data_IF_177065530024
#
_entry.id   IF_177065530024
#
_cell.length_a   1.000
_cell.length_b   1.000
_cell.length_c   1.000
_cell.angle_alpha   90.00
_cell.angle_beta   90.00
_cell.angle_gamma   90.00
#
_symmetry.space_group_name_H-M   'P 1'
#
loop_
_entity.id
_entity.type
_entity.pdbx_description
1 polymer ?
#
# COMPACT_ATOMS: atom_id res chain seq x y z
N UNK A 1 -4.15 -16.00 14.80
CA UNK A 1 -3.14 -14.36 14.21
C UNK A 1 -2.15 -14.68 13.97
N UNK A 2 -1.78 -14.48 13.05
CA UNK A 2 -0.73 -14.09 12.71
C UNK A 2 0.61 -13.10 13.66
N UNK A 3 1.65 -13.36 13.81
CA UNK A 3 2.65 -12.65 14.75
C UNK A 3 2.32 -11.11 14.48
N UNK A 4 2.74 -10.68 13.33
CA UNK A 4 2.90 -9.68 13.01
C UNK A 4 1.46 -8.96 13.24
N UNK A 5 0.49 -9.55 12.58
CA UNK A 5 -1.13 -8.69 13.48
C UNK A 5 -0.84 -8.36 15.06
N UNK A 6 -0.58 -8.93 15.67
CA UNK A 6 -0.08 -7.96 16.96
C UNK A 6 0.69 -7.49 17.11
N UNK A 7 1.99 -7.60 16.72
CA UNK A 7 2.81 -5.88 16.42
C UNK A 7 2.32 -4.64 16.07
N UNK A 8 1.27 -4.92 14.66
CA UNK A 8 0.74 -4.10 14.07
C UNK A 8 -0.51 -3.47 14.82
N UNK A 9 -1.19 -4.29 15.74
CA UNK A 9 -2.27 -3.98 16.37
C UNK A 9 -1.50 -2.88 18.23
N UNK A 10 -0.23 -3.53 18.06
CA UNK A 10 0.20 -2.46 19.50
C UNK A 10 0.81 -1.38 18.70
N UNK A 11 1.15 -1.07 17.71
CA UNK A 11 1.55 -0.20 17.27
C UNK A 11 0.67 1.24 17.08
N UNK A 12 -0.43 0.78 16.71
CA UNK A 12 -1.90 1.59 16.16
C UNK A 12 -2.22 1.84 17.50
N UNK A 13 -2.07 1.13 18.09
CA UNK A 13 -2.78 1.36 19.84
C UNK A 13 -1.75 2.42 20.80
N UNK A 14 -0.52 2.26 20.48
CA UNK A 14 0.22 2.65 21.34
C UNK A 14 1.29 4.50 20.37
N UNK A 15 0.82 4.27 19.30
CA UNK A 15 1.67 5.30 18.68
C UNK A 15 0.53 6.15 18.61
N UNK A 16 0.92 7.89 18.62
CA UNK A 16 0.22 9.14 18.53
C UNK A 16 -0.11 9.00 16.55
N UNK A 17 -0.88 8.08 15.79
CA UNK A 17 -0.89 8.57 14.24
C UNK A 17 -1.16 9.86 13.82
N UNK A 18 0.00 9.98 14.20
CA UNK A 18 0.01 12.11 13.61
C UNK A 18 -0.29 12.05 12.27
N UNK A 19 -0.32 11.30 11.46
CA UNK A 19 -0.99 10.99 10.07
C UNK A 19 -2.36 10.97 9.41
N UNK A 20 -3.16 11.58 10.18
CA UNK A 20 -4.61 11.32 10.48
C UNK A 20 -4.32 11.82 8.74
N UNK A 21 -5.01 11.40 7.39
CA UNK A 21 -5.45 12.09 6.42
C UNK A 21 -6.04 13.43 6.32
N UNK A 22 -6.39 14.03 7.32
CA UNK A 22 -6.95 15.23 8.01
C UNK A 22 -5.64 16.68 7.63
N UNK A 23 -4.46 15.84 7.72
CA UNK A 23 -3.57 16.90 7.61
C UNK A 23 -2.40 16.99 5.88
N UNK A 24 -2.63 15.99 5.28
CA UNK A 24 -2.26 15.80 4.14
C UNK A 24 -3.36 16.35 3.04
N UNK A 25 -2.83 17.45 2.39
CA UNK A 25 -3.73 17.92 0.75
C UNK A 25 -3.55 16.59 0.07
N UNK A 26 -5.02 16.36 0.19
CA UNK A 26 -4.86 15.02 -1.24
C UNK A 26 -6.59 15.56 -1.84
N UNK A 27 -6.40 15.08 -2.63
CA UNK A 27 -7.30 14.53 -4.01
C UNK A 27 -8.08 13.54 -3.91
N UNK A 28 -9.67 13.53 -3.68
CA UNK A 28 -10.44 12.15 -3.69
C UNK A 28 -10.80 12.47 -4.88
N UNK A 29 -10.51 12.03 -6.05
CA UNK A 29 -10.62 11.66 -7.64
C UNK A 29 -11.53 10.90 -8.38
N UNK A 30 -12.70 10.49 -8.77
CA UNK A 30 -13.37 9.18 -9.58
C UNK A 30 -12.43 9.54 -10.85
N UNK A 31 -11.54 8.44 -10.85
CA UNK A 31 -10.89 8.37 -12.13
C UNK A 31 -11.50 7.11 -12.85
N UNK A 32 -11.09 6.77 -13.84
CA UNK A 32 -11.33 5.92 -14.76
C UNK A 32 -10.76 4.84 -14.66
N UNK A 33 -11.01 3.51 -14.81
CA UNK A 33 -9.87 2.02 -14.43
C UNK A 33 -8.67 2.64 -15.45
N UNK A 34 -8.46 3.11 -16.33
CA UNK A 34 -6.98 3.11 -16.79
C UNK A 34 -6.10 4.37 -15.93
N UNK A 35 -6.69 5.91 -15.98
CA UNK A 35 -6.36 6.29 -15.09
C UNK A 35 -6.27 6.49 -13.42
N UNK A 36 -6.44 5.01 -13.31
CA UNK A 36 -6.41 4.57 -11.92
C UNK A 36 -4.99 3.90 -11.70
N UNK A 37 -5.20 3.02 -12.80
CA UNK A 37 -3.92 2.12 -13.08
C UNK A 37 -2.88 2.74 -13.06
N UNK A 38 -2.66 3.73 -14.24
CA UNK A 38 -1.99 5.31 -14.09
C UNK A 38 -1.00 5.77 -13.05
N UNK A 39 -1.75 6.33 -12.23
CA UNK A 39 -2.07 6.77 -11.01
C UNK A 39 -1.09 5.80 -10.04
N UNK A 40 -1.52 4.44 -9.63
CA UNK A 40 -0.78 3.41 -8.86
C UNK A 40 0.44 3.23 -9.43
N UNK A 41 0.91 3.30 -10.97
CA UNK A 41 1.91 3.05 -11.26
C UNK A 41 3.21 3.83 -10.72
N UNK A 42 2.02 5.58 -11.01
CA UNK A 42 2.82 6.60 -11.34
C UNK A 42 3.76 7.24 -9.88
N UNK A 43 2.88 6.10 -9.09
CA UNK A 43 3.13 6.32 -7.64
C UNK A 43 4.55 5.81 -7.35
N UNK A 44 4.88 5.00 -8.08
CA UNK A 44 6.55 4.36 -8.58
C UNK A 44 7.84 5.00 -9.50
N UNK A 45 7.23 5.78 -9.97
CA UNK A 45 8.13 6.67 -11.22
C UNK A 45 7.92 7.79 -10.92
N UNK A 46 7.46 8.73 -10.38
CA UNK A 46 7.33 10.10 -9.82
C UNK A 46 7.15 10.55 -9.00
N UNK A 47 8.57 11.44 -8.18
CA UNK A 47 9.00 12.19 -7.37
C UNK A 47 7.64 13.21 -6.64
N UNK A 48 7.46 13.48 -5.49
CA UNK A 48 5.72 13.97 -4.83
C UNK A 48 5.04 14.88 -5.91
N UNK A 49 4.39 13.27 -6.88
CA UNK A 49 3.15 13.81 -7.50
C UNK A 49 1.80 13.94 -6.50
N UNK A 50 0.59 14.50 -6.92
CA UNK A 50 -0.29 14.71 -6.41
C UNK A 50 -0.40 13.16 -5.50
N UNK A 51 -1.58 13.12 -4.42
CA UNK A 51 -2.02 12.52 -3.39
C UNK A 51 -3.09 12.24 -3.43
N UNK A 52 -3.21 11.49 -4.96
CA UNK A 52 -4.97 10.72 -5.51
C UNK A 52 -5.26 9.41 -4.93
N UNK A 53 -6.68 9.44 -4.06
CA UNK A 53 -6.96 8.36 -3.64
C UNK A 53 -8.37 8.39 -4.76
N UNK A 54 -8.67 6.95 -5.19
CA UNK A 54 -8.27 5.38 -4.16
C UNK A 54 -6.60 5.22 -4.60
N UNK A 55 -5.84 5.91 -5.53
CA UNK A 55 -4.48 5.19 -6.04
C UNK A 55 -3.39 5.34 -5.22
N UNK A 56 -3.32 5.89 -4.14
CA UNK A 56 -2.34 5.75 -3.34
C UNK A 56 -2.57 4.67 -2.20
N UNK A 57 -4.37 4.41 -2.09
CA UNK A 57 -4.09 2.83 -0.77
C UNK A 57 -4.13 1.84 -2.07
N UNK A 58 -4.38 1.72 -2.82
CA UNK A 58 -3.27 0.56 -3.41
C UNK A 58 -1.93 0.39 -4.12
N UNK A 59 -1.32 1.73 -4.62
CA UNK A 59 0.21 1.47 -4.09
C UNK A 59 0.63 1.52 -2.75
N UNK A 60 0.13 1.36 -1.70
CA UNK A 60 0.71 1.44 -0.39
C UNK A 60 -0.01 -0.37 -0.40
N UNK A 61 -0.79 -0.64 -0.41
CA UNK A 61 -1.33 -2.17 -0.59
C UNK A 61 -0.21 -3.05 -1.33
N UNK A 62 0.38 -2.70 -2.90
CA UNK A 62 1.57 -3.31 -2.97
C UNK A 62 2.25 -3.56 -2.00
N UNK A 63 2.74 -2.17 -1.70
CA UNK A 63 4.13 -2.43 -0.65
C UNK A 63 4.42 -2.76 0.49
N UNK A 64 3.21 -3.14 0.96
CA UNK A 64 2.82 -3.71 2.11
C UNK A 64 3.14 -5.50 1.73
N UNK A 65 1.97 -5.54 1.11
CA UNK A 65 2.00 -6.94 0.61
C UNK A 65 3.46 -7.82 0.22
N UNK A 66 4.22 -7.19 -0.65
CA UNK A 66 5.78 -7.50 -0.91
C UNK A 66 6.07 -7.19 0.77
N UNK A 67 6.08 -6.60 1.93
CA UNK A 67 7.27 -6.64 2.18
C UNK A 67 6.76 -7.57 3.39
N UNK A 68 5.00 -7.96 3.42
CA UNK A 68 4.38 -9.14 4.15
C UNK A 68 5.39 -10.42 3.49
N UNK A 69 5.15 -10.55 2.60
CA UNK A 69 5.50 -11.59 1.92
C UNK A 69 7.51 -11.43 2.13
N UNK A 70 8.34 -10.89 1.84
CA UNK A 70 9.62 -10.86 1.99
C UNK A 70 9.40 -11.50 3.80
N UNK A 71 9.14 -10.67 4.87
CA UNK A 71 9.30 -10.12 6.40
C UNK A 71 8.83 -11.33 6.82
N UNK A 72 7.67 -11.99 6.80
CA UNK A 72 6.96 -13.14 7.35
C UNK A 72 6.42 -14.21 6.25
N UNK A 73 6.99 -14.46 4.81
CA UNK A 73 6.88 -15.22 3.80
C UNK A 73 5.19 -15.60 3.75
N UNK A 74 4.71 -14.32 3.81
CA UNK A 74 2.84 -14.42 3.78
C UNK A 74 2.89 -14.54 1.94
N UNK A 75 1.86 -15.03 1.21
CA UNK A 75 1.36 -15.24 0.22
C UNK A 75 0.69 -13.58 -0.06
N UNK A 76 1.62 -13.12 -1.21
CA UNK A 76 1.64 -11.72 -1.92
C UNK A 76 -0.10 -11.69 -2.00
N UNK A 77 -0.35 -12.47 -2.63
CA UNK A 77 -1.89 -12.27 -3.28
C UNK A 77 -2.81 -12.54 -1.51
N UNK A 78 -2.67 -13.56 -0.86
CA UNK A 78 -3.22 -13.22 0.33
C UNK A 78 -3.19 -12.50 1.17
N UNK A 79 -1.77 -11.71 0.93
CA UNK A 79 -1.59 -10.32 1.65
C UNK A 79 -2.47 -9.34 0.88
N UNK A 80 -2.53 -9.06 -0.14
CA UNK A 80 -3.71 -7.95 -0.65
C UNK A 80 -5.02 -8.41 -0.46
N UNK A 81 -5.24 -9.43 -0.54
CA UNK A 81 -6.45 -9.81 -0.15
C UNK A 81 -7.48 -9.62 1.51
N UNK A 82 -6.13 -9.40 2.32
CA UNK A 82 -6.95 -9.24 3.49
C UNK A 82 -7.45 -7.79 4.14
N UNK A 83 -8.36 -7.83 4.40
CA UNK A 83 -9.54 -6.70 4.51
C UNK A 83 -8.76 -5.37 5.70
N UNK A 84 -8.31 -6.25 6.75
CA UNK A 84 -7.67 -5.50 8.06
C UNK A 84 -6.15 -5.35 7.32
N UNK A 85 -5.83 -5.16 6.32
CA UNK A 85 -4.29 -4.91 5.70
C UNK A 85 -3.48 -3.45 6.57
N UNK A 86 -4.65 -2.67 6.90
CA UNK A 86 -4.68 -1.18 7.44
C UNK A 86 -5.55 -1.09 8.46
N UNK A 87 -5.92 -2.24 9.62
CA UNK A 87 -6.90 -2.13 10.34
C UNK A 87 -7.85 -1.25 10.27
N UNK A 88 -8.71 -0.89 9.29
CA UNK A 88 -10.04 0.02 8.87
C UNK A 88 -9.26 1.54 8.69
N UNK A 89 -7.93 1.83 8.72
CA UNK A 89 -7.67 3.41 8.92
C UNK A 89 -7.50 3.99 7.35
N UNK A 90 -7.29 3.01 6.50
CA UNK A 90 -7.24 3.53 4.95
C UNK A 90 -9.20 3.30 4.54
N UNK A 91 -9.95 4.19 4.07
CA UNK A 91 -11.59 4.46 4.05
C UNK A 91 -11.18 3.88 2.28
N UNK A 92 -10.73 4.68 1.24
CA UNK A 92 -10.55 4.27 0.04
C UNK A 92 -10.03 2.71 -0.57
N UNK A 93 -9.12 1.92 0.32
CA UNK A 93 -8.51 0.93 0.32
C UNK A 93 -9.41 -0.05 0.29
N UNK A 94 -9.45 -0.73 -0.89
CA UNK A 94 -10.27 -1.87 -1.46
C UNK A 94 -9.01 -3.36 -1.76
N UNK A 95 -9.69 -4.30 -0.90
CA UNK A 95 -9.03 -5.58 -0.93
C UNK A 95 -8.96 -6.30 -2.05
N UNK A 96 -8.14 -7.27 -3.22
CA UNK A 96 -8.18 -7.78 -3.99
C UNK A 96 -9.19 -9.16 -3.50
N UNK A 97 -10.03 -9.31 -5.11
CA UNK A 97 -11.25 -10.31 -4.62
C UNK A 97 -12.37 -10.17 -4.18
N UNK A 98 -12.34 -8.21 -3.99
CA UNK A 98 -13.69 -7.65 -3.69
C UNK A 98 -14.46 -7.49 -4.68
N UNK A 99 -14.00 -7.11 -6.40
CA UNK A 99 -14.64 -7.41 -7.41
C UNK A 99 -13.96 -7.36 -8.64
N UNK A 100 -14.48 -7.69 -9.58
CA UNK A 100 -14.12 -7.85 -11.14
C UNK A 100 -13.16 -6.99 -11.16
N UNK A 101 -13.36 -5.47 -10.94
CA UNK A 101 -12.86 -3.92 -11.45
C UNK A 101 -11.79 -3.72 -10.38
N UNK A 102 -11.70 -4.67 -9.57
CA UNK A 102 -10.56 -4.46 -8.57
C UNK A 102 -9.71 -5.28 -8.60
N UNK A 103 -10.14 -6.65 -9.01
CA UNK A 103 -8.81 -7.61 -8.94
C UNK A 103 -8.22 -6.96 -10.84
N UNK A 104 -9.01 -6.27 -11.51
CA UNK A 104 -8.42 -5.91 -12.69
C UNK A 104 -7.25 -4.91 -12.57
N UNK A 105 -7.25 -4.13 -11.67
CA UNK A 105 -6.73 -2.42 -11.03
C UNK A 105 -5.67 -3.43 -10.75
N UNK A 106 -5.32 -4.11 -10.10
CA UNK A 106 -4.39 -4.71 -9.24
C UNK A 106 -3.66 -5.58 -10.38
N UNK A 107 -4.35 -6.59 -11.46
CA UNK A 107 -3.74 -7.49 -12.66
C UNK A 107 -2.42 -6.45 -13.18
N UNK A 108 -3.55 -4.77 -13.84
CA UNK A 108 -2.96 -4.34 -14.91
C UNK A 108 -1.77 -3.31 -14.06
N UNK A 109 -1.81 -2.90 -12.95
CA UNK A 109 -0.61 -2.12 -11.98
C UNK A 109 0.32 -3.30 -12.00
N UNK A 110 -0.09 -4.61 -11.57
CA UNK A 110 1.60 -5.26 -11.35
C UNK A 110 2.41 -5.82 -12.54
N UNK A 111 1.00 -6.27 -13.49
CA UNK A 111 2.18 -6.23 -14.85
C UNK A 111 2.94 -5.41 -15.53
N UNK A 112 2.29 -3.62 -14.59
CA UNK A 112 3.21 -2.71 -15.51
C UNK A 112 4.58 -2.77 -14.72
N UNK A 113 4.49 -2.98 -13.57
CA UNK A 113 5.20 -2.50 -12.01
C UNK A 113 6.39 -3.81 -12.50
N UNK A 114 6.24 -4.98 -12.81
CA UNK A 114 6.77 -6.37 -13.20
C UNK A 114 7.73 -6.03 -14.20
N UNK A 115 7.07 -5.40 -15.35
CA UNK A 115 7.36 -5.12 -16.62
C UNK A 115 8.81 -3.93 -16.81
N UNK A 116 8.30 -3.35 -15.53
CA UNK A 116 9.28 -2.01 -15.48
C UNK A 116 10.48 -2.22 -14.50
N UNK A 117 10.32 -3.70 -13.66
CA UNK A 117 11.07 -3.86 -12.63
C UNK A 117 11.26 -2.74 -11.40
N UNK A 118 9.69 -2.34 -11.17
CA UNK A 118 9.61 -1.72 -9.78
C UNK A 118 9.22 -2.42 -8.76
N UNK A 119 9.51 -3.61 -8.56
CA UNK A 119 8.85 -4.16 -7.14
C UNK A 119 9.80 -4.69 -6.07
N UNK A 120 10.86 -3.43 -6.81
CA UNK A 120 11.84 -3.69 -5.51
C UNK A 120 11.83 -2.46 -4.34
N UNK A 121 11.04 -2.39 -3.59
CA UNK A 121 10.65 -0.84 -3.58
C UNK A 121 11.48 -0.30 -2.55
N UNK A 122 12.22 -1.21 -1.51
CA UNK A 122 13.01 -0.96 -0.85
C UNK A 122 14.40 -0.26 -1.45
N UNK A 123 14.73 -0.56 -2.63
CA UNK A 123 15.87 0.25 -3.15
C UNK A 123 14.98 1.66 -4.20
N UNK A 124 13.89 1.86 -3.78
CA UNK A 124 13.46 2.90 -4.53
C UNK A 124 14.11 4.00 -3.81
N UNK A 125 14.27 5.23 -4.83
CA UNK A 125 14.96 6.26 -4.62
C UNK A 125 13.94 7.38 -3.91
N UNK A 126 12.63 6.95 -4.25
CA UNK A 126 11.38 8.11 -4.58
C UNK A 126 11.41 8.41 -2.67
N UNK A 127 10.76 9.28 -2.16
CA UNK A 127 10.25 9.72 -1.00
C UNK A 127 9.55 8.81 -0.67
N UNK A 128 8.21 9.11 -1.54
CA UNK A 128 6.86 8.42 -0.61
C UNK A 128 7.06 7.27 -0.60
N UNK A 129 7.71 6.75 -1.47
CA UNK A 129 7.65 4.38 -1.30
C UNK A 129 8.92 4.57 0.07
N UNK A 130 10.05 5.10 0.46
CA UNK A 130 10.57 5.14 1.03
C UNK A 130 10.19 5.42 2.51
N UNK A 131 8.65 6.51 2.32
CA UNK A 131 8.28 6.76 3.55
C UNK A 131 7.16 5.69 3.84
N UNK A 132 6.55 5.12 3.07
CA UNK A 132 5.69 3.77 3.13
C UNK A 132 5.99 2.58 3.58
N UNK A 133 7.67 2.31 3.07
CA UNK A 133 8.45 1.29 3.48
C UNK A 133 8.98 1.49 5.27
N UNK A 134 9.24 2.90 5.10
CA UNK A 134 9.55 3.56 6.68
C UNK A 134 8.04 2.90 7.73
N UNK A 135 7.59 3.08 6.97
CA UNK A 135 5.85 3.20 7.94
C UNK A 135 5.34 1.84 8.46
N UNK A 136 5.95 0.50 7.11
CA UNK A 136 5.96 -0.33 7.14
C UNK A 136 6.32 -1.56 8.25
N UNK A 137 7.80 -1.14 8.26
CA UNK A 137 8.63 -1.40 8.73
C UNK A 137 8.75 -1.21 10.55
N UNK A 138 8.13 0.65 11.06
CA UNK A 138 7.69 1.09 12.44
C UNK A 138 6.35 0.54 12.72
N UNK A 139 5.30 0.03 11.65
CA UNK A 139 4.40 -0.76 11.86
C UNK A 139 4.35 -2.59 12.50
N UNK A 140 4.97 -3.39 11.31
CA UNK A 140 5.41 -4.44 11.75
C UNK A 140 6.28 -4.82 11.98
N UNK A 141 7.57 -4.41 12.38
CA UNK A 141 9.04 -4.95 12.50
C UNK A 141 9.30 -3.94 13.96
N UNK A 142 8.74 -3.48 14.93
CA UNK A 142 8.75 -3.02 16.25
C UNK A 142 9.18 -3.80 17.08
N UNK A 143 9.68 -5.35 17.32
CA UNK A 143 10.10 -6.18 17.67
C UNK A 143 11.68 -7.31 16.99
N UNK A 144 12.03 -6.68 16.16
CA UNK A 144 12.40 -7.47 15.04
C UNK A 144 13.93 -7.51 15.73
#
# INVERSE_FOLDING_TARGET
>A
MKDYKINQEIYHKTSEISDYIADISHRVIELRESELVDAVVGYFLLEGGDIIFPAKSYSVAIVYAKLLEKYFSEDFMTALSDQDLFMGTDKFFSPFGTSVEINKIYQLALDQLKTKDLMDFEKSKLSQVKDTVSYFKAEFLVNS
#
